data_IF_558329028391
#
_entry.id   IF_558329028391
#
_cell.length_a   1.000
_cell.length_b   1.000
_cell.length_c   1.000
_cell.angle_alpha   90.00
_cell.angle_beta   90.00
_cell.angle_gamma   90.00
#
_symmetry.space_group_name_H-M   'P 1'
#
loop_
_entity.id
_entity.type
_entity.pdbx_description
1 polymer ?
#
# COMPACT_ATOMS: atom_id res chain seq x y z
N UNK A 1 1.42 12.64 -2.97
CA UNK A 1 2.97 12.47 -3.89
C UNK A 1 3.20 12.44 -5.20
N UNK A 2 4.62 12.80 -6.00
CA UNK A 2 4.87 12.48 -7.83
C UNK A 2 5.40 11.10 -7.29
N UNK A 3 5.51 10.15 -8.94
CA UNK A 3 6.27 8.97 -8.84
C UNK A 3 7.41 8.75 -8.66
N UNK A 4 8.32 10.11 -9.11
CA UNK A 4 9.63 10.59 -9.07
C UNK A 4 10.25 10.30 -7.66
N UNK A 5 9.28 11.23 -7.00
CA UNK A 5 9.30 11.57 -5.05
C UNK A 5 9.42 10.30 -4.45
N UNK A 6 8.46 9.33 -4.57
CA UNK A 6 8.56 7.97 -4.30
C UNK A 6 9.55 7.28 -4.27
N UNK A 7 10.39 7.22 -5.57
CA UNK A 7 11.32 6.44 -5.85
C UNK A 7 12.77 6.85 -5.07
N UNK A 8 12.71 8.22 -5.12
CA UNK A 8 13.66 8.82 -3.93
C UNK A 8 13.72 8.85 -2.54
N UNK A 9 12.72 9.03 -1.73
CA UNK A 9 12.76 8.87 -0.75
C UNK A 9 12.04 7.37 0.54
N UNK A 10 11.48 6.06 -0.72
CA UNK A 10 11.68 4.96 0.14
C UNK A 10 12.39 4.26 -0.35
N UNK A 11 13.73 3.57 0.28
CA UNK A 11 14.37 2.51 -0.02
C UNK A 11 13.74 1.17 -0.26
N UNK A 12 14.12 0.25 -1.04
CA UNK A 12 13.11 -0.72 -1.48
C UNK A 12 13.46 -1.90 0.12
N UNK A 13 14.75 -2.26 0.83
CA UNK A 13 14.75 -2.56 1.51
C UNK A 13 14.00 -2.46 2.97
N UNK A 14 13.52 -0.25 3.21
CA UNK A 14 12.60 0.00 4.28
C UNK A 14 11.48 -0.92 4.11
N UNK A 15 11.16 -0.39 2.82
CA UNK A 15 9.58 -1.16 2.46
C UNK A 15 9.02 -2.62 2.76
N UNK A 16 10.28 -3.39 2.52
CA UNK A 16 10.32 -4.58 2.52
C UNK A 16 10.13 -5.06 4.14
N UNK A 17 11.10 -3.95 4.83
CA UNK A 17 11.40 -4.43 6.44
C UNK A 17 9.97 -4.24 6.65
N UNK A 18 9.39 -2.70 6.83
CA UNK A 18 8.12 -2.54 7.44
C UNK A 18 6.97 -3.50 7.18
N UNK A 19 6.89 -4.04 5.84
CA UNK A 19 5.81 -4.96 5.24
C UNK A 19 5.94 -6.83 6.13
N UNK A 20 7.43 -7.21 6.39
CA UNK A 20 7.34 -8.06 6.70
C UNK A 20 7.65 -7.71 8.28
N UNK A 21 7.74 -6.63 8.87
CA UNK A 21 7.45 -6.15 10.51
C UNK A 21 6.11 -6.48 10.50
N UNK A 22 4.82 -5.98 9.25
CA UNK A 22 3.81 -6.15 9.41
C UNK A 22 2.95 -8.34 9.23
N UNK A 23 3.40 -8.59 9.38
CA UNK A 23 3.39 -10.20 8.62
C UNK A 23 3.33 -10.10 7.04
N UNK A 24 3.10 -9.75 6.56
CA UNK A 24 3.28 -9.64 5.07
C UNK A 24 4.19 -9.52 3.80
N UNK A 25 4.00 -10.91 3.31
CA UNK A 25 5.31 -11.08 2.67
C UNK A 25 5.29 -10.53 0.99
N UNK A 26 6.26 -9.98 0.58
CA UNK A 26 6.19 -8.97 -1.07
C UNK A 26 7.19 -10.13 -2.03
N UNK A 27 6.95 -10.85 -2.82
CA UNK A 27 7.83 -10.83 -4.15
C UNK A 27 7.08 -10.35 -5.30
N UNK A 28 8.31 -9.66 -5.86
CA UNK A 28 8.32 -9.17 -7.19
C UNK A 28 9.16 -9.35 -8.55
N UNK A 29 8.73 -8.96 -9.49
CA UNK A 29 9.66 -9.43 -10.96
C UNK A 29 10.58 -8.34 -11.18
N UNK A 30 10.16 -6.95 -10.52
CA UNK A 30 11.05 -6.02 -10.39
C UNK A 30 10.77 -4.92 -8.95
N UNK A 31 11.51 -4.83 -8.27
CA UNK A 31 11.54 -4.16 -6.77
C UNK A 31 11.41 -2.95 -7.01
N UNK A 32 11.93 -2.31 -8.38
CA UNK A 32 11.28 -0.98 -8.49
C UNK A 32 9.85 -0.32 -8.52
N UNK A 33 8.97 -1.33 -9.08
CA UNK A 33 7.91 -1.13 -9.25
C UNK A 33 7.18 -1.25 -7.75
N UNK A 34 7.41 -2.18 -7.21
CA UNK A 34 6.95 -2.05 -5.63
C UNK A 34 7.45 -0.54 -5.15
N UNK A 35 8.66 0.07 -4.87
CA UNK A 35 8.93 1.43 -4.48
C UNK A 35 7.82 2.61 -4.79
N UNK A 36 7.47 2.19 -6.01
CA UNK A 36 6.30 3.00 -6.70
C UNK A 36 5.47 2.72 -5.93
N UNK A 37 4.60 1.55 -5.41
CA UNK A 37 3.40 1.64 -4.72
C UNK A 37 3.45 1.17 -3.20
N UNK A 38 4.98 1.56 -2.76
CA UNK A 38 4.84 1.88 -1.26
C UNK A 38 3.70 2.11 -0.68
N UNK A 39 3.19 1.74 0.55
CA UNK A 39 2.21 2.58 1.62
C UNK A 39 2.25 3.87 2.07
N UNK A 40 3.65 4.50 1.78
CA UNK A 40 3.24 6.01 1.82
C UNK A 40 2.58 6.65 0.61
N UNK A 41 2.94 6.25 -0.93
CA UNK A 41 2.68 6.50 -2.07
C UNK A 41 1.05 7.34 -2.43
N UNK A 42 0.37 6.42 -1.44
CA UNK A 42 -0.98 6.34 -1.55
C UNK A 42 -1.90 7.48 -0.16
N UNK A 43 -2.97 7.49 -0.19
CA UNK A 43 -3.80 8.31 0.19
C UNK A 43 -3.90 6.84 1.68
N UNK A 44 -4.41 7.71 2.76
CA UNK A 44 -5.13 7.00 3.98
C UNK A 44 -6.52 6.04 3.75
N UNK A 45 -6.43 4.82 2.88
CA UNK A 45 -7.60 4.29 2.22
C UNK A 45 -9.03 4.23 3.74
N UNK A 46 -8.42 4.33 4.70
CA UNK A 46 -9.91 4.31 6.01
C UNK A 46 -10.40 5.39 5.44
N UNK A 47 -9.80 6.19 5.47
CA UNK A 47 -10.36 7.86 5.05
C UNK A 47 -11.28 8.07 3.92
N UNK A 48 -10.85 7.33 3.15
CA UNK A 48 -11.79 7.04 1.71
C UNK A 48 -12.99 6.55 1.91
N UNK A 49 -12.71 5.33 2.19
CA UNK A 49 -13.96 4.50 2.44
C UNK A 49 -14.84 4.74 3.84
N UNK A 50 -14.62 5.69 4.57
CA UNK A 50 -15.57 6.85 5.64
C UNK A 50 -16.22 7.26 5.04
N UNK A 51 -15.40 8.17 4.07
CA UNK A 51 -16.38 9.42 3.30
C UNK A 51 -17.17 8.42 2.10
N UNK A 52 -17.05 7.31 1.43
CA UNK A 52 -17.82 7.02 1.08
C UNK A 52 -19.16 6.17 1.55
N UNK A 53 -18.83 5.83 2.86
CA UNK A 53 -19.76 5.11 3.79
C UNK A 53 -20.90 6.11 4.20
N UNK A 54 -20.14 7.10 4.98
CA UNK A 54 -20.70 8.39 5.29
C UNK A 54 -21.93 8.97 4.57
N UNK A 55 -20.91 8.95 3.02
CA UNK A 55 -22.06 10.02 1.83
C UNK A 55 -22.94 8.65 1.50
N UNK A 56 -23.38 8.11 2.05
CA UNK A 56 -24.11 6.59 1.32
C UNK A 56 -23.69 5.74 -0.03
N UNK A 57 -22.86 6.59 -0.33
CA UNK A 57 -22.63 5.66 -2.12
C UNK A 57 -22.13 4.45 -1.54
N UNK A 58 -21.74 3.80 -0.85
CA UNK A 58 -21.34 2.26 -0.57
C UNK A 58 -21.26 2.12 1.32
N UNK A 59 -21.99 0.70 1.20
CA UNK A 59 -21.42 0.30 2.79
C UNK A 59 -20.25 -0.38 2.85
N UNK A 60 -20.05 0.14 4.33
CA UNK A 60 -18.73 -1.33 4.71
C UNK A 60 -19.34 -2.32 4.95
N UNK A 61 -19.24 -3.42 4.49
CA UNK A 61 -18.78 -4.84 4.67
C UNK A 61 -17.88 -5.79 5.49
N UNK A 62 -16.85 -5.56 4.77
CA UNK A 62 -15.52 -6.27 5.74
C UNK A 62 -14.42 -5.34 5.29
N UNK A 63 -13.30 -5.69 6.24
CA UNK A 63 -12.17 -5.07 5.76
C UNK A 63 -10.84 -6.63 5.73
N UNK A 64 -10.43 -5.94 5.07
CA UNK A 64 -9.14 -7.83 4.75
C UNK A 64 -7.67 -7.00 5.28
N UNK A 65 -6.98 -7.59 5.53
CA UNK A 65 -5.40 -7.27 5.73
C UNK A 65 -4.88 -8.48 4.68
N UNK A 66 -4.11 -8.30 3.94
CA UNK A 66 -2.68 -8.58 3.33
C UNK A 66 -1.91 -9.50 4.10
N UNK A 67 -1.60 -10.62 3.76
CA UNK A 67 -0.71 -11.45 4.48
C UNK A 67 0.70 -11.70 3.43
N UNK A 68 0.45 -11.14 1.99
CA UNK A 68 1.37 -11.89 1.02
C UNK A 68 0.77 -11.05 0.13
N UNK A 69 1.69 -10.54 -0.92
CA UNK A 69 1.75 -9.63 -2.29
C UNK A 69 2.64 -10.01 -3.30
N UNK A 70 2.17 -10.58 -4.37
CA UNK A 70 2.74 -10.83 -5.33
C UNK A 70 2.74 -9.97 -6.52
N UNK A 71 3.97 -9.23 -7.19
CA UNK A 71 3.98 -8.39 -7.86
C UNK A 71 4.97 -8.42 -9.45
N UNK A 72 3.79 -9.19 -10.38
CA UNK A 72 4.82 -9.37 -11.85
C UNK A 72 4.38 -8.02 -12.71
#
# INVERSE_FOLDING_TARGET
>A
MSRYQAKKDFNVDDVKEELASKGITVKAASFRGVSEEAPGAYKDVDQVIEVSHDSGIALKVARLRPIGVIKG
#
